data_IF_132506320153
#
_entry.id   IF_132506320153
#
_cell.length_a   1.000
_cell.length_b   1.000
_cell.length_c   1.000
_cell.angle_alpha   90.00
_cell.angle_beta   90.00
_cell.angle_gamma   90.00
#
_symmetry.space_group_name_H-M   'P 1'
#
loop_
_entity.id
_entity.type
_entity.pdbx_description
1 polymer ?
#
# COMPACT_ATOMS: atom_id res chain seq x y z
N UNK A 1 -7.15 16.57 55.79
CA UNK A 1 -6.20 15.79 54.62
C UNK A 1 -6.99 15.49 53.63
N UNK A 2 -6.75 16.69 52.37
CA UNK A 2 -7.77 15.72 51.29
C UNK A 2 -6.73 14.74 50.38
N UNK A 3 -7.50 14.16 50.46
CA UNK A 3 -6.78 12.62 49.29
C UNK A 3 -7.48 12.89 48.30
N UNK A 4 -6.72 13.36 47.39
CA UNK A 4 -6.80 13.59 46.07
C UNK A 4 -7.39 11.86 45.07
N UNK A 5 -7.67 10.83 45.42
CA UNK A 5 -8.06 9.69 44.47
C UNK A 5 -7.92 10.17 43.08
N UNK A 6 -7.06 9.89 42.15
CA UNK A 6 -7.31 10.00 40.42
C UNK A 6 -8.59 9.27 40.71
N UNK A 7 -9.59 9.92 39.76
CA UNK A 7 -10.55 9.40 39.65
C UNK A 7 -10.79 7.89 38.35
N UNK A 8 -9.15 7.90 37.70
CA UNK A 8 -9.06 6.74 36.96
C UNK A 8 -9.07 5.33 37.73
N UNK A 9 -8.88 4.99 39.27
CA UNK A 9 -8.71 4.27 40.29
C UNK A 9 -9.69 3.61 40.09
N UNK A 10 -10.76 4.20 40.16
CA UNK A 10 -12.18 4.17 40.63
C UNK A 10 -12.96 2.36 39.73
N UNK A 11 -13.22 1.43 40.52
CA UNK A 11 -13.96 0.91 39.20
C UNK A 11 -15.51 1.01 39.11
N UNK A 12 -15.72 0.89 38.12
CA UNK A 12 -17.22 1.57 37.66
C UNK A 12 -18.35 0.55 38.39
N UNK A 13 -19.35 1.37 38.88
CA UNK A 13 -19.85 2.59 38.73
C UNK A 13 -19.21 3.59 39.60
N UNK A 14 -19.21 4.90 38.55
CA UNK A 14 -18.18 5.94 39.41
C UNK A 14 -19.27 6.95 39.61
N UNK A 15 -19.63 7.28 40.73
CA UNK A 15 -20.13 8.26 41.40
C UNK A 15 -19.49 9.49 41.54
N UNK A 16 -20.45 10.68 41.36
CA UNK A 16 -19.73 11.72 41.47
C UNK A 16 -19.96 12.04 43.26
N UNK A 17 -18.96 12.47 44.28
CA UNK A 17 -19.11 12.63 45.35
C UNK A 17 -19.97 13.81 45.71
N UNK A 18 -19.69 15.01 44.69
CA UNK A 18 -20.39 16.36 44.45
C UNK A 18 -22.14 16.07 44.71
N UNK A 19 -22.29 15.49 43.65
CA UNK A 19 -23.48 15.52 43.24
C UNK A 19 -24.17 14.23 42.64
N UNK A 20 -23.92 13.24 44.08
CA UNK A 20 -24.60 11.98 44.07
C UNK A 20 -24.87 11.30 42.32
N UNK A 21 -24.21 12.16 41.21
CA UNK A 21 -24.84 11.33 40.14
C UNK A 21 -23.63 10.10 39.69
N UNK A 22 -24.59 8.70 38.91
CA UNK A 22 -23.67 8.24 38.06
C UNK A 22 -22.45 8.86 36.87
N UNK A 23 -21.50 8.81 36.86
CA UNK A 23 -20.50 9.51 35.73
C UNK A 23 -20.74 7.95 34.68
N UNK A 24 -21.41 8.03 33.44
CA UNK A 24 -21.64 7.09 32.66
C UNK A 24 -20.50 6.87 31.99
N UNK A 25 -19.57 7.91 31.89
CA UNK A 25 -18.65 7.77 30.76
C UNK A 25 -17.37 8.48 31.45
N UNK A 26 -16.76 7.87 32.34
CA UNK A 26 -15.62 8.50 33.40
C UNK A 26 -14.55 9.12 32.00
N UNK A 27 -13.99 8.06 31.36
CA UNK A 27 -13.11 8.25 30.06
C UNK A 27 -13.87 8.51 29.09
N UNK A 28 -13.89 10.31 28.21
CA UNK A 28 -14.26 10.48 27.23
C UNK A 28 -13.38 9.38 25.87
N UNK A 29 -14.24 9.17 24.76
CA UNK A 29 -12.51 8.83 23.85
C UNK A 29 -12.18 9.42 23.53
N UNK A 30 -12.30 11.01 23.26
CA UNK A 30 -11.25 12.18 23.16
C UNK A 30 -9.69 11.83 24.37
N UNK A 31 -9.70 10.92 25.79
CA UNK A 31 -9.03 11.23 26.50
C UNK A 31 -7.90 10.23 26.57
N UNK A 32 -7.74 9.41 25.84
CA UNK A 32 -6.95 8.63 25.20
C UNK A 32 -5.97 9.33 24.56
N UNK A 33 -5.12 9.37 24.92
CA UNK A 33 -3.63 10.46 23.98
C UNK A 33 -2.78 8.73 24.05
N UNK A 34 -3.29 8.38 22.27
CA UNK A 34 -2.46 7.34 21.43
C UNK A 34 -1.51 8.38 21.10
N UNK A 35 -0.36 7.28 20.25
CA UNK A 35 0.44 7.80 19.39
C UNK A 35 0.56 6.13 18.34
N UNK A 36 0.16 7.23 17.45
CA UNK A 36 0.25 5.40 16.50
C UNK A 36 1.80 5.56 15.76
N UNK A 37 2.50 4.57 16.66
CA UNK A 37 3.91 3.83 16.02
C UNK A 37 3.40 2.97 14.88
N UNK A 38 3.85 3.37 13.27
CA UNK A 38 4.18 2.70 12.54
C UNK A 38 4.11 1.42 13.04
N UNK A 39 4.54 -0.22 12.51
CA UNK A 39 5.12 -1.11 12.74
C UNK A 39 6.66 -1.50 11.54
N UNK A 40 7.61 -1.79 12.04
CA UNK A 40 8.98 -2.09 11.80
C UNK A 40 8.68 -2.19 9.87
N UNK A 41 8.07 -3.32 9.42
CA UNK A 41 7.68 -3.62 8.65
C UNK A 41 7.24 -2.44 7.69
N UNK A 42 5.99 -1.21 8.30
CA UNK A 42 5.05 -0.42 7.67
C UNK A 42 6.65 0.49 7.55
N UNK A 43 7.19 0.93 8.26
CA UNK A 43 8.29 1.85 7.95
C UNK A 43 9.15 1.68 7.04
N UNK A 44 9.56 0.42 7.35
CA UNK A 44 9.99 0.02 5.63
C UNK A 44 10.19 0.13 4.53
N UNK A 45 8.95 0.19 4.22
CA UNK A 45 7.88 0.02 2.94
C UNK A 45 8.20 1.73 2.93
N UNK A 46 7.73 2.49 3.66
CA UNK A 46 7.66 3.80 3.48
C UNK A 46 9.30 4.41 3.27
N UNK A 47 9.98 3.81 4.11
CA UNK A 47 11.34 4.05 3.88
C UNK A 47 12.02 3.78 2.09
N UNK A 48 11.20 2.89 1.79
CA UNK A 48 11.73 2.50 0.22
C UNK A 48 10.45 2.92 -0.95
N UNK A 49 9.93 3.93 -0.27
CA UNK A 49 8.84 4.28 -1.31
C UNK A 49 8.24 3.17 -2.03
N UNK A 50 7.85 2.15 -1.47
CA UNK A 50 7.54 0.51 -2.46
C UNK A 50 6.20 0.43 -1.65
N UNK A 51 5.44 1.64 -1.04
CA UNK A 51 4.23 1.35 -0.66
C UNK A 51 3.24 1.08 -2.06
N UNK A 52 3.19 1.95 -2.62
CA UNK A 52 2.58 1.70 -4.22
C UNK A 52 2.21 0.82 -4.84
N UNK A 53 4.06 -0.04 -4.33
CA UNK A 53 3.71 -1.42 -5.46
C UNK A 53 3.12 -2.38 -4.08
N UNK A 54 3.01 -2.49 -2.93
CA UNK A 54 2.55 -3.39 -2.36
C UNK A 54 0.81 -3.29 -2.30
N UNK A 55 0.22 -1.88 -2.71
CA UNK A 55 -1.12 -2.05 -2.38
C UNK A 55 -1.92 -2.17 -4.08
N UNK A 56 -0.72 -1.72 -5.04
CA UNK A 56 -0.69 -2.12 -6.50
C UNK A 56 -1.21 -3.95 -6.39
N UNK A 57 0.27 -4.69 -5.89
CA UNK A 57 0.38 -5.76 -5.93
C UNK A 57 -1.00 -6.52 -5.03
N UNK A 58 -1.81 -6.06 -3.96
CA UNK A 58 -2.69 -6.85 -3.17
C UNK A 58 -3.94 -6.53 -4.08
N UNK A 59 -4.14 -5.25 -4.85
CA UNK A 59 -5.44 -5.13 -5.65
C UNK A 59 -5.21 -6.40 -6.75
N UNK A 60 -4.12 -6.28 -7.57
CA UNK A 60 -4.15 -7.01 -9.04
C UNK A 60 -3.79 -8.57 -8.43
N UNK A 61 -3.46 -9.14 -7.17
CA UNK A 61 -4.09 -10.29 -6.78
C UNK A 61 -5.50 -10.32 -6.86
N UNK A 62 -5.97 -9.41 -6.32
CA UNK A 62 -7.62 -9.62 -5.92
C UNK A 62 -8.13 -9.56 -7.13
N UNK A 63 -8.00 -9.22 -8.49
CA UNK A 63 -8.38 -8.82 -9.49
C UNK A 63 -8.20 -10.15 -10.32
N UNK A 64 -6.92 -10.80 -9.94
CA UNK A 64 -6.58 -12.38 -10.70
C UNK A 64 -6.98 -13.22 -10.57
N UNK A 65 -7.25 -12.88 -8.84
CA UNK A 65 -7.95 -14.18 -8.23
C UNK A 65 -8.48 -15.29 -8.85
N UNK A 66 -8.36 -16.57 -9.32
CA UNK A 66 -9.12 -17.72 -9.68
C UNK A 66 -8.74 -17.31 -11.12
N UNK A 67 -7.93 -16.22 -11.76
CA UNK A 67 -7.82 -16.26 -13.19
C UNK A 67 -6.44 -16.67 -13.86
N UNK A 68 -5.83 -18.04 -12.88
CA UNK A 68 -4.63 -18.19 -13.31
C UNK A 68 -3.58 -17.28 -12.87
N UNK A 69 -3.98 -16.88 -11.88
CA UNK A 69 -2.54 -16.03 -11.39
C UNK A 69 -1.70 -16.83 -10.65
N UNK A 70 -0.56 -17.35 -10.46
CA UNK A 70 0.39 -18.19 -9.73
C UNK A 70 0.93 -17.47 -8.32
N UNK A 71 1.73 -15.92 -9.09
CA UNK A 71 3.08 -15.28 -8.64
C UNK A 71 2.41 -13.97 -8.58
N UNK A 72 3.01 -13.39 -7.90
CA UNK A 72 3.19 -11.66 -7.66
C UNK A 72 4.33 -11.19 -7.12
N UNK A 73 4.79 -10.31 -7.50
CA UNK A 73 6.64 -9.85 -6.94
C UNK A 73 6.64 -8.51 -7.34
N UNK A 74 6.64 -7.90 -6.17
CA UNK A 74 7.26 -6.21 -6.45
C UNK A 74 8.87 -5.83 -6.67
N UNK A 75 8.92 -5.07 -6.63
CA UNK A 75 10.34 -4.48 -7.41
C UNK A 75 11.44 -5.40 -8.03
N UNK A 76 11.09 -6.07 -8.94
CA UNK A 76 12.00 -7.41 -10.15
C UNK A 76 12.85 -6.23 -10.84
N UNK A 77 13.89 -6.62 -10.56
CA UNK A 77 14.62 -6.40 -11.63
C UNK A 77 15.21 -7.37 -12.94
N UNK A 78 15.06 -7.08 -13.96
CA UNK A 78 15.92 -7.55 -14.83
C UNK A 78 17.18 -7.83 -15.06
N UNK A 79 17.93 -8.96 -15.40
CA UNK A 79 19.56 -8.66 -15.27
C UNK A 79 19.83 -9.40 -16.57
N UNK A 80 20.30 -8.53 -17.81
CA UNK A 80 20.67 -9.17 -19.06
C UNK A 80 21.79 -10.07 -18.74
N UNK A 81 21.94 -11.28 -18.99
CA UNK A 81 22.45 -12.34 -18.75
C UNK A 81 24.08 -12.89 -18.92
N UNK A 82 24.23 -11.60 -20.45
CA UNK A 82 25.76 -11.29 -21.02
C UNK A 82 26.46 -10.39 -20.44
N UNK A 83 25.94 -9.37 -20.35
CA UNK A 83 26.27 -8.15 -19.47
C UNK A 83 26.56 -8.31 -18.00
N UNK A 84 25.41 -9.29 -17.26
CA UNK A 84 25.44 -8.53 -16.26
C UNK A 84 24.71 -7.73 -15.60
N UNK A 85 24.02 -6.27 -16.59
CA UNK A 85 23.74 -5.43 -16.31
C UNK A 85 22.43 -5.21 -15.96
N UNK A 86 21.93 -4.52 -14.82
CA UNK A 86 20.45 -4.48 -14.93
C UNK A 86 19.41 -3.65 -16.60
N UNK A 87 18.84 -4.22 -17.08
CA UNK A 87 17.74 -3.89 -18.63
C UNK A 87 16.90 -3.18 -18.02
N UNK A 88 16.22 -3.45 -16.95
CA UNK A 88 15.07 -2.52 -16.48
C UNK A 88 14.92 -3.28 -15.03
N UNK A 89 13.72 -2.40 -14.52
CA UNK A 89 13.23 -2.75 -13.10
C UNK A 89 11.23 -2.67 -13.52
N UNK A 90 10.34 -3.87 -12.87
CA UNK A 90 9.42 -3.38 -12.98
C UNK A 90 9.17 -3.54 -11.64
N UNK A 91 8.07 -2.28 -10.98
CA UNK A 91 7.30 -2.28 -10.03
C UNK A 91 6.54 -3.81 -9.11
N UNK A 92 5.71 -4.03 -10.09
CA UNK A 92 5.17 -5.29 -10.02
C UNK A 92 5.74 -6.20 -11.00
N UNK A 93 5.58 -7.51 -11.15
CA UNK A 93 5.50 -8.44 -11.65
C UNK A 93 4.66 -9.19 -11.65
N UNK A 94 3.75 -9.68 -12.74
CA UNK A 94 2.49 -10.94 -12.20
C UNK A 94 3.32 -12.45 -13.07
N UNK A 95 3.24 -13.46 -12.51
CA UNK A 95 3.05 -14.76 -13.04
C UNK A 95 2.03 -15.95 -13.01
N UNK A 96 1.76 -15.86 -14.18
CA UNK A 96 0.38 -16.64 -14.24
C UNK A 96 0.91 -18.29 -14.93
N UNK A 97 0.20 -19.11 -14.63
CA UNK A 97 0.09 -20.54 -14.73
C UNK A 97 0.22 -21.41 -15.81
N UNK A 98 0.04 -20.26 -17.16
CA UNK A 98 0.52 -20.61 -18.54
C UNK A 98 1.99 -20.33 -18.54
N UNK A 99 2.75 -19.38 -17.70
CA UNK A 99 4.29 -18.81 -17.61
C UNK A 99 4.10 -17.88 -18.16
N UNK A 100 3.34 -16.95 -18.69
CA UNK A 100 3.24 -15.35 -19.18
C UNK A 100 3.01 -14.97 -17.78
N UNK A 101 4.09 -13.44 -17.91
CA UNK A 101 4.75 -12.74 -17.01
C UNK A 101 4.12 -11.40 -18.00
N UNK A 102 3.51 -10.30 -16.30
CA UNK A 102 2.92 -9.21 -16.82
C UNK A 102 3.40 -8.08 -15.94
N UNK A 103 4.62 -7.26 -16.60
CA UNK A 103 5.10 -6.14 -15.80
C UNK A 103 3.95 -5.24 -15.64
N UNK A 104 4.33 -4.28 -14.18
CA UNK A 104 3.59 -3.33 -13.65
C UNK A 104 4.14 -2.21 -13.67
N UNK A 105 3.52 -0.92 -13.91
CA UNK A 105 4.40 0.96 -13.37
C UNK A 105 3.44 1.08 -12.75
N UNK A 106 3.91 1.26 -11.37
CA UNK A 106 3.36 1.95 -10.60
C UNK A 106 3.18 3.29 -10.45
N UNK A 107 2.24 3.85 -10.83
CA UNK A 107 2.63 5.71 -10.79
C UNK A 107 1.50 6.58 -9.39
N UNK A 108 1.88 7.36 -8.91
CA UNK A 108 1.44 8.41 -8.01
C UNK A 108 -0.02 8.44 -8.32
N UNK A 109 0.53 9.41 -9.41
CA UNK A 109 -0.66 10.34 -10.64
C UNK A 109 -0.72 9.87 -12.13
N UNK A 110 -1.74 9.90 -12.58
CA UNK A 110 -1.56 9.23 -14.00
C UNK A 110 -0.79 10.70 -15.05
N UNK A 111 -0.78 11.55 -14.76
CA UNK A 111 -0.05 12.57 -15.40
C UNK A 111 1.41 12.30 -15.10
N UNK A 112 2.05 11.31 -14.19
CA UNK A 112 3.57 11.00 -13.93
C UNK A 112 3.82 9.62 -14.49
N UNK A 113 2.83 9.39 -15.51
CA UNK A 113 3.15 8.16 -16.77
C UNK A 113 3.38 8.87 -18.31
N UNK A 114 5.00 9.36 -18.37
CA UNK A 114 5.26 10.18 -19.63
C UNK A 114 5.36 8.81 -20.65
N UNK A 115 5.93 9.71 -21.74
CA UNK A 115 6.44 8.85 -22.80
C UNK A 115 7.42 7.94 -22.39
N UNK A 116 8.53 8.38 -21.45
CA UNK A 116 10.25 7.68 -21.44
C UNK A 116 9.40 6.38 -20.52
N UNK A 117 8.24 6.94 -19.95
CA UNK A 117 7.68 5.62 -19.00
C UNK A 117 6.88 4.52 -19.22
N UNK A 118 6.11 5.13 -20.52
CA UNK A 118 6.02 4.13 -21.81
C UNK A 118 6.59 3.17 -22.37
N UNK A 119 7.62 4.03 -22.96
CA UNK A 119 8.76 3.45 -24.01
C UNK A 119 9.56 2.34 -22.71
N UNK A 120 9.76 2.51 -21.33
CA UNK A 120 10.91 1.65 -20.31
C UNK A 120 9.44 0.32 -20.25
N UNK A 121 8.41 0.56 -20.14
CA UNK A 121 7.64 -0.68 -19.94
C UNK A 121 7.51 -1.41 -21.12
N UNK A 122 7.05 -0.54 -22.10
CA UNK A 122 7.12 -1.69 -23.56
C UNK A 122 8.38 -2.60 -23.74
N UNK A 123 9.36 -1.52 -23.29
CA UNK A 123 10.71 -2.72 -23.60
C UNK A 123 10.87 -3.47 -22.87
N UNK A 124 10.09 -3.73 -21.59
CA UNK A 124 10.14 -4.69 -20.37
C UNK A 124 8.76 -5.39 -21.07
N UNK A 125 8.06 -5.28 -21.32
CA UNK A 125 6.84 -6.16 -21.98
C UNK A 125 7.40 -6.76 -22.99
N UNK A 126 7.90 -6.18 -23.63
CA UNK A 126 8.95 -6.77 -24.97
C UNK A 126 10.15 -8.26 -24.21
N UNK A 127 10.68 -7.16 -23.66
CA UNK A 127 11.72 -8.55 -23.15
C UNK A 127 11.22 -9.81 -22.34
N UNK A 128 10.24 -9.41 -21.41
CA UNK A 128 9.38 -11.02 -20.95
C UNK A 128 8.73 -11.62 -21.58
N UNK A 129 8.27 -10.56 -23.17
CA UNK A 129 7.27 -11.68 -24.23
C UNK A 129 5.58 -11.14 -23.40
N UNK A 130 5.36 -10.14 -22.81
CA UNK A 130 4.19 -9.74 -22.17
C UNK A 130 3.08 -10.04 -23.21
N UNK A 131 1.39 -9.94 -22.89
CA UNK A 131 0.60 -9.68 -24.29
C UNK A 131 -0.13 -8.50 -23.60
N UNK A 132 0.35 -8.34 -22.31
CA UNK A 132 -0.31 -7.03 -21.84
C UNK A 132 0.64 -6.30 -21.01
N UNK A 133 0.70 -5.13 -20.61
CA UNK A 133 1.27 -4.53 -19.20
C UNK A 133 0.31 -3.58 -18.81
N UNK A 134 0.76 -3.06 -17.34
CA UNK A 134 -0.52 -2.67 -16.90
C UNK A 134 0.03 -1.15 -15.87
N UNK A 135 -0.39 -0.48 -16.08
CA UNK A 135 -0.25 1.47 -15.16
C UNK A 135 -1.29 1.08 -14.32
N UNK A 136 -0.25 0.81 -13.08
CA UNK A 136 -1.68 0.93 -11.68
C UNK A 136 -1.10 2.43 -10.92
N UNK A 137 -2.06 3.61 -10.60
CA UNK A 137 -2.44 4.54 -10.48
C UNK A 137 -3.11 4.55 -9.12
N UNK A 138 -2.07 5.09 -7.95
CA UNK A 138 -2.09 4.85 -6.99
C UNK A 138 -3.43 6.46 -6.55
N UNK A 139 -3.49 7.95 -7.49
CA UNK A 139 -4.67 8.16 -7.15
C UNK A 139 -5.89 8.27 -7.00
N UNK A 140 -6.85 9.16 -6.34
CA UNK A 140 -8.46 9.00 -6.63
C UNK A 140 -8.68 8.85 -7.91
N UNK A 141 -9.43 7.43 -8.17
CA UNK A 141 -9.90 7.40 -9.68
C UNK A 141 -10.79 8.72 -10.16
N UNK A 142 -11.45 9.59 -9.14
CA UNK A 142 -12.15 10.75 -9.44
C UNK A 142 -11.11 11.98 -9.84
N UNK A 143 -9.69 11.47 -9.71
CA UNK A 143 -8.79 12.71 -10.37
C UNK A 143 -7.82 12.40 -10.96
N UNK A 144 -8.08 10.92 -11.61
CA UNK A 144 -7.58 10.61 -13.05
C UNK A 144 -8.17 10.82 -14.28
N UNK A 145 -7.17 11.94 -14.49
CA UNK A 145 -7.67 12.41 -16.48
C UNK A 145 -7.62 10.53 -17.37
N UNK A 146 -8.18 10.52 -17.95
CA UNK A 146 -7.57 9.20 -19.28
C UNK A 146 -6.41 9.33 -19.73
N UNK A 147 -5.89 8.54 -19.78
CA UNK A 147 -4.67 7.70 -20.18
C UNK A 147 -5.02 8.78 -21.67
N UNK A 148 -4.20 9.63 -22.21
CA UNK A 148 -4.12 9.77 -23.59
C UNK A 148 -3.61 8.16 -24.65
N UNK A 149 -4.13 8.18 -25.79
CA UNK A 149 -4.31 6.73 -26.59
C UNK A 149 -3.07 7.23 -27.22
#
# INVERSE_FOLDING_TARGET
MDVTIPMGSLPPPITCIGCERQIHQPYGAQDLKFTYRIGESLRRVLEKDSLGHILALAWLIKIFAGRGLVGAHPGVTFIDSASGGAVGEADVLLLFADGSLVPVEVKRSAGGFDEDGRKRLDALSDLVGAHFDIVAVTQPARECEPLAD
#
